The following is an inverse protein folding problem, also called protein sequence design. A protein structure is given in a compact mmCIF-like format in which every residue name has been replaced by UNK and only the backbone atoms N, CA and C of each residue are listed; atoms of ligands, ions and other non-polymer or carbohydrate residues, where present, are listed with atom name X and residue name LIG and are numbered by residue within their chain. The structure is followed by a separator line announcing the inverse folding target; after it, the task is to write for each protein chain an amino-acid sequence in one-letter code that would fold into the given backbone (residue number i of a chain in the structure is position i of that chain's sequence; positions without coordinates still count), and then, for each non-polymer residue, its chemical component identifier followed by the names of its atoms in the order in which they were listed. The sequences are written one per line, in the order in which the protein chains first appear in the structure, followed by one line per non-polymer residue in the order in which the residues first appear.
data_IF_215925738094
#
_entry.id   IF_215925738094
#
_cell.length_a   1.000
_cell.length_b   1.000
_cell.length_c   1.000
_cell.angle_alpha   90.00
_cell.angle_beta   90.00
_cell.angle_gamma   90.00
#
_symmetry.space_group_name_H-M   'P 1'
#
loop_
_entity.id
_entity.type
_entity.pdbx_description
1 polymer ?
#
# COMPACT_ATOMS: atom_id res chain seq x y z
N UNK A 1 -18.32 -41.97 8.80
CA UNK A 1 -18.77 -40.83 8.57
C UNK A 1 -17.58 -39.87 7.98
N UNK A 2 -18.46 -38.61 6.71
CA UNK A 2 -17.40 -37.45 6.14
C UNK A 2 -17.26 -37.95 5.05
N UNK A 3 -18.31 -38.09 3.89
CA UNK A 3 -18.41 -37.76 2.61
C UNK A 3 -17.94 -36.31 2.68
N UNK A 4 -16.56 -36.03 2.10
CA UNK A 4 -16.40 -34.75 1.22
C UNK A 4 -17.18 -34.88 0.25
N UNK A 5 -18.26 -33.29 0.26
CA UNK A 5 -18.87 -33.22 -0.45
C UNK A 5 -18.13 -32.64 -2.09
N UNK A 6 -18.06 -34.02 -2.80
CA UNK A 6 -16.98 -33.58 -4.28
C UNK A 6 -18.02 -32.85 -5.28
N UNK A 7 -19.15 -32.45 -5.18
CA UNK A 7 -19.78 -31.58 -5.76
C UNK A 7 -19.89 -29.73 -5.03
N UNK A 8 -19.62 -28.80 -6.37
CA UNK A 8 -20.01 -27.50 -6.23
C UNK A 8 -21.51 -27.20 -6.34
N UNK A 9 -21.42 -26.23 -5.82
CA UNK A 9 -22.80 -25.83 -5.82
C UNK A 9 -23.11 -24.10 -6.59
N UNK A 10 -23.92 -24.44 -7.96
CA UNK A 10 -24.74 -23.36 -8.58
C UNK A 10 -25.95 -22.80 -8.43
N UNK A 11 -26.32 -21.67 -7.99
CA UNK A 11 -27.38 -21.24 -7.31
C UNK A 11 -27.85 -20.16 -7.81
N UNK A 12 -27.28 -18.95 -8.53
CA UNK A 12 -27.42 -17.93 -9.31
C UNK A 12 -28.07 -18.63 -10.39
N UNK A 13 -28.52 -17.45 -11.12
CA UNK A 13 -28.87 -17.37 -12.74
C UNK A 13 -28.04 -17.38 -13.70
N UNK A 14 -27.95 -18.54 -14.51
CA UNK A 14 -26.86 -19.05 -15.35
C UNK A 14 -25.38 -19.01 -14.61
N UNK A 15 -25.53 -19.36 -13.23
CA UNK A 15 -24.03 -19.59 -12.71
C UNK A 15 -23.55 -20.81 -13.32
N UNK A 16 -22.00 -20.86 -12.87
CA UNK A 16 -21.29 -22.46 -13.73
C UNK A 16 -20.61 -22.45 -12.68
N UNK A 17 -20.51 -23.88 -12.43
CA UNK A 17 -19.37 -24.41 -11.48
C UNK A 17 -18.80 -25.52 -12.48
N UNK A 18 -17.55 -24.89 -12.59
CA UNK A 18 -16.97 -26.30 -13.54
C UNK A 18 -16.10 -27.62 -13.27
N UNK A 19 -16.08 -27.91 -11.88
CA UNK A 19 -15.43 -29.18 -11.19
C UNK A 19 -14.92 -29.01 -10.07
N UNK A 20 -14.06 -29.67 -9.32
CA UNK A 20 -13.31 -29.38 -7.79
C UNK A 20 -13.86 -29.44 -6.75
N UNK A 21 -13.83 -28.98 -5.61
CA UNK A 21 -13.86 -29.59 -4.44
C UNK A 21 -14.85 -28.48 -3.59
N UNK A 22 -16.20 -28.51 -3.12
CA UNK A 22 -16.84 -27.54 -2.20
C UNK A 22 -17.00 -26.20 -3.21
N UNK A 23 -16.51 -26.16 -3.84
CA UNK A 23 -16.61 -24.79 -4.70
C UNK A 23 -18.35 -23.83 -4.70
N UNK A 24 -18.78 -22.81 -4.61
CA UNK A 24 -19.85 -22.10 -5.03
C UNK A 24 -19.61 -21.07 -5.69
N UNK A 25 -21.07 -21.07 -6.69
CA UNK A 25 -21.25 -20.18 -7.44
C UNK A 25 -22.89 -19.30 -7.28
N UNK A 26 -22.99 -18.55 -6.38
CA UNK A 26 -23.93 -17.80 -6.19
C UNK A 26 -24.74 -16.86 -6.70
N UNK A 27 -24.05 -16.21 -7.37
CA UNK A 27 -24.34 -14.77 -7.77
C UNK A 27 -25.03 -15.16 -9.44
N UNK A 28 -26.18 -14.37 -10.15
CA UNK A 28 -26.00 -14.76 -11.26
C UNK A 28 -24.59 -14.26 -12.46
N UNK A 29 -24.95 -15.14 -13.01
CA UNK A 29 -23.81 -15.05 -14.43
C UNK A 29 -21.99 -15.63 -13.56
N UNK A 30 -22.35 -15.48 -12.02
CA UNK A 30 -21.46 -16.03 -11.58
C UNK A 30 -20.41 -17.26 -11.90
N UNK A 31 -19.30 -17.85 -11.87
CA UNK A 31 -18.57 -18.46 -12.05
C UNK A 31 -17.12 -18.85 -11.49
N UNK A 32 -17.11 -20.36 -11.48
CA UNK A 32 -16.09 -21.23 -10.78
C UNK A 32 -15.43 -22.10 -11.01
N UNK A 33 -14.31 -21.66 -12.36
CA UNK A 33 -13.52 -22.83 -12.78
C UNK A 33 -13.26 -24.17 -12.39
N UNK A 34 -12.75 -24.09 -11.07
CA UNK A 34 -12.36 -25.83 -10.35
C UNK A 34 -11.70 -25.00 -9.04
N UNK A 35 -10.56 -26.13 -8.85
CA UNK A 35 -10.02 -25.68 -6.93
C UNK A 35 -10.74 -26.36 -6.54
N UNK A 36 -10.55 -25.56 -4.86
CA UNK A 36 -11.23 -26.24 -4.00
C UNK A 36 -11.45 -25.42 -2.86
N UNK A 37 -12.96 -25.48 -2.06
CA UNK A 37 -13.35 -24.20 -1.29
C UNK A 37 -14.07 -22.54 -2.11
N UNK A 38 -13.77 -22.51 -3.02
CA UNK A 38 -13.89 -21.59 -3.87
C UNK A 38 -15.22 -20.86 -3.69
N UNK A 39 -14.96 -19.19 -3.55
CA UNK A 39 -16.90 -18.99 -3.46
C UNK A 39 -16.84 -17.69 -4.89
N UNK A 40 -17.78 -17.52 -5.34
CA UNK A 40 -17.74 -16.60 -6.11
C UNK A 40 -19.44 -16.05 -6.05
N UNK A 41 -19.98 -14.99 -5.14
CA UNK A 41 -21.58 -15.15 -4.65
C UNK A 41 -22.28 -13.59 -5.10
N UNK A 42 -21.92 -13.49 -6.25
CA UNK A 42 -22.53 -11.64 -6.25
C UNK A 42 -22.43 -11.96 -7.82
N UNK A 43 -22.99 -10.93 -8.35
CA UNK A 43 -23.19 -10.51 -10.12
C UNK A 43 -22.02 -10.52 -10.74
N UNK A 44 -22.25 -11.49 -12.18
CA UNK A 44 -20.91 -11.71 -12.68
C UNK A 44 -19.30 -11.81 -11.90
N UNK A 45 -19.43 -12.22 -10.29
CA UNK A 45 -18.54 -12.65 -10.02
C UNK A 45 -17.62 -13.46 -10.59
N UNK A 46 -16.32 -13.70 -10.27
CA UNK A 46 -15.35 -15.02 -11.19
C UNK A 46 -14.06 -15.50 -10.42
N UNK A 47 -14.04 -16.64 -10.11
CA UNK A 47 -13.20 -17.40 -9.38
C UNK A 47 -12.44 -18.79 -10.32
N UNK A 48 -11.16 -18.36 -10.90
CA UNK A 48 -10.92 -18.96 -12.17
C UNK A 48 -10.04 -20.60 -12.16
N UNK A 49 -9.99 -20.74 -10.24
CA UNK A 49 -9.18 -21.89 -9.54
C UNK A 49 -8.76 -21.62 -8.14
N UNK A 50 -7.98 -21.88 -7.94
CA UNK A 50 -6.86 -22.33 -6.58
C UNK A 50 -7.94 -22.68 -5.57
N UNK A 51 -7.57 -22.56 -3.86
CA UNK A 51 -7.88 -22.84 -2.96
C UNK A 51 -8.34 -21.65 -1.67
N UNK A 52 -9.44 -21.79 -1.80
CA UNK A 52 -10.43 -20.98 -0.58
C UNK A 52 -10.24 -19.23 -1.15
N UNK A 53 -10.19 -19.26 -2.24
CA UNK A 53 -10.35 -17.89 -2.72
C UNK A 53 -12.01 -17.31 -2.91
N UNK A 54 -12.04 -16.05 -2.36
CA UNK A 54 -13.59 -15.37 -2.89
C UNK A 54 -14.00 -14.25 -3.66
N UNK A 55 -14.53 -14.06 -4.60
CA UNK A 55 -14.94 -13.28 -5.46
C UNK A 55 -16.55 -12.55 -4.73
N UNK A 56 -16.76 -11.43 -3.95
CA UNK A 56 -17.56 -11.18 -3.15
C UNK A 56 -18.54 -10.06 -4.09
N UNK A 57 -17.43 -9.57 -5.09
CA UNK A 57 -17.95 -8.01 -5.21
C UNK A 57 -19.12 -8.30 -6.46
N UNK A 58 -19.54 -7.75 -7.22
CA UNK A 58 -20.35 -7.23 -8.17
C UNK A 58 -19.08 -7.12 -8.96
N UNK A 59 -18.86 -7.66 -10.11
CA UNK A 59 -17.67 -7.62 -11.15
C UNK A 59 -16.35 -8.17 -10.80
N UNK A 60 -16.62 -8.66 -9.37
CA UNK A 60 -15.34 -8.77 -8.94
C UNK A 60 -14.64 -10.43 -9.59
N UNK A 61 -13.23 -9.89 -9.40
CA UNK A 61 -12.31 -11.42 -9.81
C UNK A 61 -11.18 -11.82 -8.72
N UNK A 62 -10.94 -13.26 -9.16
CA UNK A 62 -10.19 -13.62 -8.76
C UNK A 62 -9.48 -14.87 -9.22
N UNK A 63 -8.03 -14.97 -9.93
CA UNK A 63 -7.70 -15.33 -10.95
C UNK A 63 -7.19 -16.83 -10.52
N UNK A 64 -6.88 -16.70 -9.34
CA UNK A 64 -6.04 -17.98 -8.41
C UNK A 64 -5.45 -17.99 -6.94
N UNK A 65 -4.80 -18.55 -6.97
CA UNK A 65 -4.19 -18.54 -5.59
C UNK A 65 -4.31 -19.46 -4.28
N UNK A 66 -4.05 -18.95 -2.98
CA UNK A 66 -5.03 -19.18 -1.74
C UNK A 66 -5.52 -18.22 -0.90
N UNK A 67 -6.56 -18.55 -0.51
CA UNK A 67 -7.31 -17.22 0.40
C UNK A 67 -7.54 -16.09 -0.03
N UNK A 68 -7.60 -15.82 -1.30
CA UNK A 68 -7.03 -14.41 -1.57
C UNK A 68 -8.70 -13.98 -1.70
N UNK A 69 -8.86 -12.74 -1.56
CA UNK A 69 -10.58 -11.95 -1.50
C UNK A 69 -10.59 -10.96 -2.88
N UNK A 70 -12.00 -10.93 -3.46
CA UNK A 70 -12.32 -10.03 -4.23
C UNK A 70 -13.68 -9.26 -3.79
N UNK A 71 -13.82 -8.10 -2.97
CA UNK A 71 -14.98 -8.01 -2.05
C UNK A 71 -15.58 -6.77 -2.74
N UNK A 72 -14.96 -5.64 -3.54
CA UNK A 72 -15.26 -4.72 -3.72
C UNK A 72 -16.24 -4.55 -5.58
N UNK A 73 -16.48 -3.80 -5.57
CA UNK A 73 -17.58 -3.49 -7.01
C UNK A 73 -16.00 -3.60 -7.99
N UNK A 74 -16.32 -4.84 -8.68
CA UNK A 74 -15.25 -4.44 -9.89
C UNK A 74 -13.93 -4.99 -9.41
N UNK A 75 -13.57 -5.03 -8.39
CA UNK A 75 -12.42 -5.39 -7.51
C UNK A 75 -11.84 -6.55 -8.02
N UNK A 76 -10.21 -7.01 -8.12
CA UNK A 76 -9.63 -7.62 -9.06
C UNK A 76 -8.33 -7.87 -8.03
N UNK A 77 -8.18 -9.56 -7.94
CA UNK A 77 -6.88 -10.16 -7.30
C UNK A 77 -6.32 -11.02 -8.04
N UNK A 78 -5.40 -11.09 -8.71
CA UNK A 78 -4.47 -11.77 -9.87
C UNK A 78 -4.26 -12.97 -9.35
N UNK A 79 -3.79 -13.11 -8.15
CA UNK A 79 -3.10 -13.91 -7.42
C UNK A 79 -2.50 -14.21 -6.26
N UNK A 80 -1.87 -15.16 -5.86
CA UNK A 80 -0.54 -15.33 -4.89
C UNK A 80 -1.58 -15.82 -3.68
N UNK A 81 -1.06 -15.22 -1.76
CA UNK A 81 -1.71 -16.01 -0.89
C UNK A 81 -2.18 -15.34 0.02
N UNK A 82 -3.50 -14.93 0.39
CA UNK A 82 -4.26 -13.56 1.13
C UNK A 82 -4.32 -12.50 0.98
N UNK A 83 -4.73 -11.97 0.02
CA UNK A 83 -4.05 -11.08 -0.77
C UNK A 83 -5.78 -10.32 -0.65
N UNK A 84 -6.36 -9.07 -0.38
CA UNK A 84 -7.66 -8.50 -0.14
C UNK A 84 -7.41 -7.29 -1.37
N UNK A 85 -8.62 -7.41 -2.08
CA UNK A 85 -8.92 -6.28 -2.72
C UNK A 85 -10.84 -5.90 -2.32
N UNK A 86 -10.49 -5.06 -1.70
CA UNK A 86 -12.01 -4.89 -0.89
C UNK A 86 -12.63 -3.35 -1.22
N UNK A 87 -11.90 -2.50 -1.44
CA UNK A 87 -12.82 -0.88 -2.16
C UNK A 87 -12.84 -1.16 -3.85
N UNK A 88 -14.06 0.10 -4.17
CA UNK A 88 -14.56 -0.01 -5.10
C UNK A 88 -13.27 0.31 -6.44
N UNK A 89 -13.20 -0.70 -7.54
CA UNK A 89 -12.55 -0.68 -8.68
C UNK A 89 -11.13 -1.15 -7.91
N UNK A 90 -10.32 -1.74 -6.89
CA UNK A 90 -9.46 -1.79 -6.19
C UNK A 90 -8.77 -3.32 -6.71
N UNK A 91 -7.55 -3.09 -6.83
CA UNK A 91 -6.47 -4.07 -7.76
C UNK A 91 -5.73 -4.62 -6.98
N UNK A 92 -5.35 -6.02 -7.09
CA UNK A 92 -4.36 -6.16 -5.78
C UNK A 92 -3.33 -7.70 -7.38
N UNK A 93 -2.24 -7.14 -7.75
CA UNK A 93 -1.71 -8.17 -8.52
C UNK A 93 -1.09 -10.02 -8.43
N UNK A 94 -1.12 -9.86 -6.88
CA UNK A 94 -0.15 -11.16 -6.09
C UNK A 94 0.38 -10.63 -4.95
N UNK A 95 1.07 -11.52 -4.40
CA UNK A 95 2.27 -11.66 -3.10
C UNK A 95 1.53 -11.99 -2.14
N UNK A 96 1.88 -11.92 -0.94
CA UNK A 96 1.27 -12.11 -0.04
C UNK A 96 0.77 -11.69 1.50
N UNK A 97 -0.55 -11.23 1.74
CA UNK A 97 -1.13 -10.81 2.39
C UNK A 97 -1.19 -9.28 2.71
N UNK A 98 -1.39 -8.69 1.04
CA UNK A 98 -1.09 -7.62 0.48
C UNK A 98 -2.85 -7.01 0.79
N UNK A 99 -3.07 -5.70 0.76
CA UNK A 99 -4.63 -4.93 0.81
C UNK A 99 -4.46 -3.94 0.07
N UNK A 100 -5.44 -3.80 -0.96
CA UNK A 100 -6.21 -2.53 -1.35
C UNK A 100 -7.63 -2.48 -1.01
N UNK A 101 -7.41 -1.04 -0.09
CA UNK A 101 -9.22 -1.32 0.70
C UNK A 101 -9.47 -0.18 0.11
N UNK A 102 -9.25 0.95 -0.42
CA UNK A 102 -9.37 2.46 -0.79
C UNK A 102 -10.16 2.46 -2.15
N UNK A 103 -11.03 3.36 -2.53
CA UNK A 103 -11.29 2.86 -3.96
C UNK A 103 -10.65 3.62 -5.46
N UNK A 104 -10.49 2.42 -6.09
CA UNK A 104 -9.23 2.86 -7.11
C UNK A 104 -7.71 2.36 -6.57
N UNK A 105 -7.86 1.85 -5.13
CA UNK A 105 -6.42 1.88 -4.84
C UNK A 105 -5.66 0.23 -5.74
N UNK A 106 -4.20 0.57 -5.24
CA UNK A 106 -3.75 -0.46 -5.92
C UNK A 106 -2.34 -1.19 -4.86
N UNK A 107 -2.03 -2.34 -5.25
CA UNK A 107 -1.15 -2.80 -4.53
C UNK A 107 -0.47 -3.98 -5.68
N UNK A 108 0.62 -3.56 -6.25
CA UNK A 108 1.17 -4.59 -7.53
C UNK A 108 1.89 -5.65 -6.94
N UNK A 109 1.97 -5.78 -5.46
CA UNK A 109 2.58 -7.04 -5.74
C UNK A 109 3.54 -6.85 -3.72
N UNK A 110 4.20 -7.90 -3.69
CA UNK A 110 5.13 -7.93 -2.53
C UNK A 110 4.87 -8.72 -0.99
N UNK A 111 4.58 -8.21 0.01
CA UNK A 111 4.39 -8.77 1.45
C UNK A 111 3.95 -8.06 2.81
N UNK A 112 2.50 -8.18 2.25
CA UNK A 112 2.04 -7.18 3.61
C UNK A 112 2.20 -5.99 3.74
N UNK A 113 1.90 -5.10 2.11
CA UNK A 113 1.37 -4.20 1.41
C UNK A 113 0.16 -3.53 1.76
N UNK A 114 0.03 -2.25 1.96
CA UNK A 114 -1.66 -1.63 2.17
C UNK A 114 -2.22 -0.68 1.28
N UNK A 115 -2.63 -0.69 0.80
CA UNK A 115 -3.40 0.88 -0.02
C UNK A 115 -4.72 1.17 0.26
N UNK A 116 -4.89 2.05 1.53
CA UNK A 116 -6.08 2.25 2.18
C UNK A 116 -6.88 3.79 2.01
N UNK A 117 -6.12 4.49 1.26
CA UNK A 117 -6.59 5.74 0.44
C UNK A 117 -7.15 5.45 -0.60
N UNK A 118 -8.41 6.46 -0.69
CA UNK A 118 -8.78 6.50 -2.57
C UNK A 118 -7.56 6.22 -3.23
N UNK A 119 -7.71 6.13 -4.56
CA UNK A 119 -6.67 5.88 -5.20
C UNK A 119 -4.97 5.95 -4.89
N UNK A 120 -4.96 5.21 -3.45
CA UNK A 120 -3.52 5.21 -3.46
C UNK A 120 -2.68 4.13 -3.92
N UNK A 121 -1.87 3.98 -3.54
CA UNK A 121 -1.04 2.64 -4.75
C UNK A 121 0.35 2.28 -3.86
N UNK A 122 0.72 0.82 -3.86
CA UNK A 122 1.48 0.22 -3.27
C UNK A 122 2.17 -0.40 -4.68
N UNK A 123 3.30 -0.09 -5.27
CA UNK A 123 4.14 -0.85 -5.84
C UNK A 123 4.89 -1.79 -5.56
N UNK A 124 4.89 -2.24 -4.47
CA UNK A 124 5.52 -3.56 -3.86
C UNK A 124 6.49 -3.52 -2.21
N UNK A 125 7.23 -4.17 -2.20
CA UNK A 125 8.62 -4.13 -1.43
C UNK A 125 7.37 -4.77 -0.24
N UNK A 126 7.73 -5.04 1.77
CA UNK A 126 7.25 -5.03 2.25
C UNK A 126 6.63 -4.55 3.78
N UNK A 127 5.66 -4.76 4.42
CA UNK A 127 4.99 -3.55 5.08
C UNK A 127 4.30 -2.44 4.58
N UNK A 128 4.61 -1.91 3.41
CA UNK A 128 4.19 -0.78 3.20
C UNK A 128 2.64 -0.28 3.02
N UNK A 129 2.65 1.11 3.38
CA UNK A 129 1.35 1.70 3.80
C UNK A 129 1.16 3.38 2.98
N UNK A 130 0.21 3.21 2.15
CA UNK A 130 -0.44 3.90 1.41
C UNK A 130 -1.98 4.54 1.91
N UNK A 131 -2.06 5.37 2.61
CA UNK A 131 -3.44 5.61 3.32
C UNK A 131 -4.39 7.10 3.01
N UNK A 132 -3.38 8.19 2.51
CA UNK A 132 -4.05 9.33 2.44
C UNK A 132 -4.66 9.14 0.99
N UNK A 133 -5.35 9.78 0.67
CA UNK A 133 -6.36 10.41 -0.31
C UNK A 133 -5.10 10.57 -1.96
N UNK A 134 -4.61 10.14 -2.82
CA UNK A 134 -3.63 9.55 -3.81
C UNK A 134 -2.53 8.89 -3.69
N UNK A 135 -2.51 8.86 -2.17
CA UNK A 135 -0.94 8.65 -1.59
C UNK A 135 -0.38 7.45 -1.92
N UNK A 136 0.95 7.67 -2.00
CA UNK A 136 1.83 6.76 -2.67
C UNK A 136 2.79 6.25 -2.12
N UNK A 137 3.23 4.78 -2.35
CA UNK A 137 4.52 4.36 -1.58
C UNK A 137 5.48 3.17 -2.84
N UNK A 138 6.62 3.73 -3.63
CA UNK A 138 7.06 2.87 -4.63
C UNK A 138 7.72 1.82 -4.53
N UNK A 139 7.78 1.10 -2.95
CA UNK A 139 8.59 0.11 -2.72
C UNK A 139 9.64 0.34 -1.40
N UNK A 140 10.31 -0.28 -0.79
CA UNK A 140 10.78 -0.43 0.31
C UNK A 140 10.44 -1.21 1.17
N UNK A 141 10.56 -1.05 2.36
CA UNK A 141 10.51 -1.84 4.20
C UNK A 141 10.03 -1.02 5.02
N UNK A 142 8.51 -1.04 5.23
CA UNK A 142 7.98 -0.50 6.52
C UNK A 142 7.72 1.52 6.64
N UNK A 143 7.57 1.21 4.85
CA UNK A 143 7.37 2.85 4.58
C UNK A 143 5.70 3.17 4.30
N UNK A 144 5.87 4.56 4.89
CA UNK A 144 4.18 5.11 5.18
C UNK A 144 3.95 6.37 4.69
N UNK A 145 3.11 6.60 3.36
CA UNK A 145 2.40 7.64 3.24
C UNK A 145 1.01 8.02 3.32
N UNK A 146 0.65 8.79 4.60
CA UNK A 146 -0.51 9.15 5.34
C UNK A 146 -0.77 10.30 4.47
N UNK A 147 -0.15 11.43 4.29
CA UNK A 147 -1.50 12.51 4.15
C UNK A 147 -1.45 12.65 2.53
N UNK A 148 -2.45 13.28 2.25
CA UNK A 148 -2.88 13.66 1.05
C UNK A 148 -2.17 14.00 -0.02
N UNK A 149 -2.19 13.10 -1.10
CA UNK A 149 -0.86 13.22 -2.13
C UNK A 149 0.26 12.99 -2.32
N UNK A 150 0.48 12.49 -0.35
CA UNK A 150 1.59 12.50 0.12
C UNK A 150 2.64 11.20 -0.33
N UNK A 151 3.84 11.14 -0.45
CA UNK A 151 4.63 10.03 -1.16
C UNK A 151 5.84 9.96 -0.41
N UNK A 152 6.10 8.60 -0.70
CA UNK A 152 7.62 7.69 -0.05
C UNK A 152 7.83 6.92 -1.62
N UNK A 153 9.36 7.43 -1.99
CA UNK A 153 9.77 6.87 -3.26
C UNK A 153 10.60 5.59 -3.16
N UNK A 154 11.06 5.12 -1.46
CA UNK A 154 11.09 3.82 -1.23
C UNK A 154 12.34 3.91 0.31
N UNK A 155 13.78 2.84 0.43
CA UNK A 155 13.87 3.02 1.37
C UNK A 155 13.45 2.13 2.57
N UNK A 156 13.46 2.67 4.02
CA UNK A 156 13.19 1.61 5.23
C UNK A 156 12.93 2.66 6.27
N UNK A 157 11.98 2.20 6.86
CA UNK A 157 11.11 3.25 8.19
C UNK A 157 10.58 4.95 7.57
N UNK A 158 10.61 5.13 6.13
CA UNK A 158 10.18 6.39 5.78
C UNK A 158 8.96 6.71 5.91
N UNK A 159 8.36 8.23 6.64
CA UNK A 159 6.72 7.96 6.85
C UNK A 159 6.87 9.79 6.38
N UNK A 160 5.73 9.95 5.73
CA UNK A 160 5.36 11.23 5.38
C UNK A 160 3.87 11.30 5.46
N UNK A 161 3.88 12.37 6.51
CA UNK A 161 2.04 12.70 7.32
C UNK A 161 1.26 13.98 6.57
N UNK A 162 2.45 14.57 6.04
CA UNK A 162 1.99 16.08 5.62
C UNK A 162 1.12 15.70 4.11
N UNK A 163 -0.38 16.91 3.94
CA UNK A 163 -0.57 16.66 3.02
C UNK A 163 0.64 17.12 1.77
N UNK A 164 0.68 16.62 0.81
CA UNK A 164 1.56 16.92 -0.47
C UNK A 164 3.07 16.96 0.29
N UNK A 165 3.11 16.43 0.91
CA UNK A 165 4.87 15.76 1.62
C UNK A 165 5.41 14.65 1.06
N UNK A 166 6.79 14.64 0.89
CA UNK A 166 7.45 13.39 0.57
C UNK A 166 8.53 13.22 1.12
N UNK A 167 8.98 11.77 0.91
CA UNK A 167 9.86 11.67 1.41
C UNK A 167 10.84 10.46 0.24
N UNK A 168 12.00 10.73 -0.16
CA UNK A 168 12.48 10.40 -1.39
C UNK A 168 12.89 9.46 -1.27
N UNK A 169 13.74 8.65 -0.20
CA UNK A 169 14.20 7.42 0.39
C UNK A 169 14.82 7.34 2.08
N UNK A 170 16.10 6.60 1.92
CA UNK A 170 16.50 6.31 3.07
C UNK A 170 16.22 5.98 4.02
N UNK A 171 16.74 6.25 5.91
CA UNK A 171 16.50 5.14 6.65
C UNK A 171 15.66 6.25 7.53
N UNK A 172 14.44 5.90 8.39
CA UNK A 172 13.86 6.43 9.50
C UNK A 172 13.32 8.00 8.61
N UNK A 173 13.31 8.48 7.81
CA UNK A 173 12.84 9.95 7.82
C UNK A 173 11.43 9.97 7.63
N UNK A 174 11.21 11.77 8.34
CA UNK A 174 9.49 11.95 8.48
C UNK A 174 9.54 13.26 8.02
N UNK A 175 8.40 13.69 7.06
CA UNK A 175 8.16 15.02 6.73
C UNK A 175 6.94 15.01 7.05
N UNK A 176 6.24 15.56 7.96
CA UNK A 176 5.29 15.63 8.52
C UNK A 176 4.44 16.97 8.14
N UNK A 177 5.36 17.96 8.12
CA UNK A 177 4.44 19.06 7.69
C UNK A 177 3.69 19.35 6.27
N UNK A 178 2.75 20.15 5.78
CA UNK A 178 2.26 20.51 4.54
C UNK A 178 3.12 20.85 3.37
N UNK A 179 3.20 20.07 2.43
CA UNK A 179 4.43 20.40 1.12
C UNK A 179 5.71 20.34 1.93
N UNK A 180 6.03 19.59 2.91
CA UNK A 180 7.06 19.37 3.43
C UNK A 180 8.04 18.51 2.55
N UNK A 181 9.38 18.46 2.36
CA UNK A 181 10.26 17.13 1.88
C UNK A 181 11.44 16.52 2.80
N UNK A 182 12.12 15.30 2.37
CA UNK A 182 12.85 14.66 2.71
C UNK A 182 13.66 14.21 2.16
N UNK A 183 14.16 14.34 0.92
CA UNK A 183 15.48 13.71 0.06
C UNK A 183 16.13 12.67 0.41
N UNK A 184 16.29 12.53 1.52
CA UNK A 184 16.98 10.87 1.68
C UNK A 184 17.60 11.58 3.29
N UNK A 185 18.92 10.36 3.56
CA UNK A 185 19.89 10.32 4.87
C UNK A 185 18.96 9.54 6.23
N UNK A 186 19.11 9.90 6.66
CA UNK A 186 19.34 8.89 8.23
C UNK A 186 18.37 9.72 9.23
N UNK A 187 17.18 9.23 9.87
CA UNK A 187 16.65 10.15 10.86
C UNK A 187 16.47 11.54 10.70
N UNK A 188 16.17 12.24 9.26
CA UNK A 188 15.86 13.55 8.84
C UNK A 188 14.21 13.87 9.43
N UNK A 189 13.93 14.82 9.56
CA UNK A 189 12.62 15.22 10.37
C UNK A 189 12.19 16.80 9.55
N UNK A 190 11.16 16.81 8.86
CA UNK A 190 10.42 18.09 8.22
C UNK A 190 9.59 17.93 8.46
N UNK A 191 9.25 19.17 9.30
CA UNK A 191 7.72 19.01 10.34
C UNK A 191 7.16 20.43 9.91
N UNK A 192 8.02 21.94 9.59
CA UNK A 192 7.23 22.82 9.21
C UNK A 192 6.30 22.80 7.74
N UNK A 193 5.46 23.48 7.72
CA UNK A 193 4.91 23.57 6.02
C UNK A 193 6.11 24.23 5.57
N UNK A 194 5.89 23.90 3.92
CA UNK A 194 6.91 23.48 2.87
C UNK A 194 8.11 23.51 3.44
N UNK A 195 8.58 22.87 4.80
CA UNK A 195 10.14 23.09 5.29
C UNK A 195 10.55 21.88 4.42
N UNK A 196 12.02 21.63 4.29
CA UNK A 196 12.93 21.04 3.33
C UNK A 196 14.18 20.26 4.17
N UNK A 197 14.40 18.99 4.05
CA UNK A 197 15.73 18.37 4.58
C UNK A 197 16.57 17.60 2.84
N UNK A 198 17.28 17.99 2.80
CA UNK A 198 18.00 17.61 1.55
C UNK A 198 19.08 16.56 1.47
N UNK A 199 19.25 16.33 2.74
CA UNK A 199 19.35 14.67 3.18
C UNK A 199 20.90 15.12 4.67
N UNK A 200 21.62 13.88 4.77
CA UNK A 200 22.10 14.15 6.42
C UNK A 200 21.71 12.95 7.31
N UNK A 201 22.19 13.47 8.45
CA UNK A 201 21.71 12.48 9.61
C UNK A 201 20.93 13.36 10.59
N UNK A 202 19.79 13.14 11.20
CA UNK A 202 19.30 13.50 12.69
C UNK A 202 18.88 14.96 12.35
N UNK A 203 18.34 15.10 10.95
CA UNK A 203 18.35 17.14 11.03
C UNK A 203 16.41 17.54 11.39
N UNK A 204 16.54 18.73 11.88
CA UNK A 204 14.87 18.79 11.94
C UNK A 204 14.80 19.74 11.81
N UNK A 205 13.94 20.11 10.31
CA UNK A 205 13.22 21.43 9.75
C UNK A 205 12.02 21.18 10.20
N UNK A 206 11.88 22.59 11.11
CA UNK A 206 10.85 23.27 12.11
C UNK A 206 10.14 24.26 12.11
N UNK A 207 10.90 25.32 11.27
CA UNK A 207 9.74 26.41 11.25
C UNK A 207 8.97 26.48 9.71
N UNK A 208 8.18 27.07 9.18
CA UNK A 208 7.69 27.26 7.80
C UNK A 208 8.51 27.81 7.21
N UNK A 209 8.74 27.33 6.13
CA UNK A 209 9.78 27.56 5.07
C UNK A 209 11.21 27.23 5.34
N UNK A 210 11.22 26.70 7.03
CA UNK A 210 13.07 26.19 6.96
C UNK A 210 13.56 25.15 6.20
N UNK A 211 14.65 25.32 6.03
CA UNK A 211 15.90 24.80 5.10
C UNK A 211 16.91 23.83 5.73
N UNK A 212 17.49 22.26 5.23
CA UNK A 212 18.29 21.95 5.93
C UNK A 212 18.93 21.52 4.90
N UNK A 213 20.38 21.66 4.57
CA UNK A 213 20.94 21.22 2.55
C UNK A 213 21.63 19.83 3.48
N UNK A 214 22.10 19.96 4.58
CA UNK A 214 22.50 18.65 5.05
C UNK A 214 23.33 18.67 6.52
N UNK A 215 24.10 17.55 6.42
CA UNK A 215 24.94 17.99 7.96
C UNK A 215 24.62 16.90 8.81
N UNK A 216 24.71 16.93 10.26
CA UNK A 216 24.47 15.95 11.39
C UNK A 216 23.91 16.90 12.41
N UNK A 217 22.85 16.55 12.98
CA UNK A 217 22.02 17.56 14.18
C UNK A 217 21.81 18.44 14.07
N UNK A 218 21.22 19.51 12.73
CA UNK A 218 21.17 20.61 13.13
C UNK A 218 19.30 20.52 13.02
N UNK A 219 19.24 21.51 13.31
CA UNK A 219 18.12 21.85 13.87
C UNK A 219 17.38 23.52 13.36
N UNK A 220 16.25 23.46 12.62
CA UNK A 220 15.68 24.73 11.58
C UNK A 220 15.10 25.59 11.76
N UNK A 221 14.55 25.87 12.92
CA UNK A 221 13.42 25.98 14.60
C UNK A 221 12.64 27.40 13.81
N UNK A 222 13.69 28.51 13.19
CA UNK A 222 12.34 29.92 12.72
C UNK A 222 12.20 29.86 11.00
N UNK A 223 11.09 30.35 11.02
CA UNK A 223 10.18 30.54 9.28
C UNK A 223 11.29 30.82 8.88
N UNK A 224 11.24 30.65 7.65
CA UNK A 224 12.56 31.14 6.64
C UNK A 224 13.97 30.63 7.08
N UNK A 225 14.65 30.09 7.68
CA UNK A 225 15.82 29.55 7.82
C UNK A 225 16.24 28.93 7.03
N UNK A 226 17.66 29.03 7.13
CA UNK A 226 17.90 28.04 6.28
C UNK A 226 19.59 27.45 6.91
N UNK A 227 19.81 26.66 6.91
CA UNK A 227 21.13 25.79 7.55
C UNK A 227 21.94 24.87 6.50
N UNK A 228 23.19 25.34 6.52
CA UNK A 228 24.16 24.58 5.00
C UNK A 228 25.21 23.85 6.15
N UNK A 229 24.78 22.66 6.27
CA UNK A 229 25.81 21.73 6.56
C UNK A 229 26.46 22.06 8.01
N UNK A 230 26.75 21.24 8.57
CA UNK A 230 27.41 21.36 9.91
C UNK A 230 28.80 22.39 9.74
N UNK A 231 28.97 22.97 10.17
CA UNK A 231 30.37 24.24 10.42
C UNK A 231 31.32 23.01 11.45
N UNK A 232 31.99 22.21 10.20
CA UNK A 232 33.64 21.90 11.28
C UNK A 232 34.06 22.57 12.44
N UNK A 233 33.46 22.19 13.17
CA UNK A 233 34.57 23.11 14.69
C UNK A 233 35.71 22.58 14.21
N UNK A 234 36.71 23.81 14.38
CA UNK A 234 38.21 23.62 13.73
C UNK A 234 38.45 22.99 15.65
N UNK A 235 38.92 21.81 15.02
CA UNK A 235 40.03 21.00 15.86
C UNK A 235 41.32 22.23 15.87
N UNK A 236 41.15 23.58 16.43
CA UNK A 236 42.63 24.03 16.71
C UNK A 236 43.04 23.04 17.88
N UNK A 237 44.06 22.48 17.88
CA UNK A 237 44.86 21.58 18.39
C UNK A 237 46.49 20.90 18.19
N UNK A 238 47.09 22.06 18.46
CA UNK A 238 48.02 21.88 19.45
C UNK A 238 49.32 21.57 18.02
#
# INVERSE_FOLDING_TARGET
GGVANPHGTASGTNAVVLGGISNTASGDYASVSGGGYNEASNVYASVSGGDYNRATGDWSSVSGGVGNVASGYAASVIGGRRNEASGLDAFVSGGLENLASGDGSSVSGGNENEASGQRSSVSGGAYNKASGLTASVSGGGNNEARGDTSSVSGGTINIATGDTSSVSGGYSNLSSGSSSSVSGGTSNIASGTAASVSGGGSNEAIGTASTILGGYRNEASGAYTSIVGDVLSQQEGG
#
